data_IF_105346873605
#
_entry.id   IF_105346873605
#
_cell.length_a   1.000
_cell.length_b   1.000
_cell.length_c   1.000
_cell.angle_alpha   90.00
_cell.angle_beta   90.00
_cell.angle_gamma   90.00
#
_symmetry.space_group_name_H-M   'P 1'
#
loop_
_entity.id
_entity.type
_entity.pdbx_description
1 polymer ?
#
# COMPACT_ATOMS: atom_id res chain seq x y z
N UNK A 1 -4.95 13.13 -16.29
CA UNK A 1 -5.78 12.12 -16.87
C UNK A 1 -5.52 11.87 -18.28
N UNK A 2 -5.14 11.75 -19.12
CA UNK A 2 -5.59 11.56 -20.32
C UNK A 2 -6.83 10.09 -20.81
N UNK A 3 -7.86 10.31 -20.51
CA UNK A 3 -8.70 9.50 -20.42
C UNK A 3 -9.89 9.04 -19.52
N UNK A 4 -11.00 8.43 -19.74
CA UNK A 4 -11.93 7.64 -18.93
C UNK A 4 -11.12 7.20 -17.77
N UNK A 5 -11.46 7.54 -16.00
CA UNK A 5 -10.75 6.08 -15.20
C UNK A 5 -11.38 5.17 -14.90
N UNK A 6 -10.33 4.29 -15.41
CA UNK A 6 -10.01 2.69 -14.78
C UNK A 6 -11.41 1.84 -14.05
N UNK A 7 -11.61 2.67 -12.60
CA UNK A 7 -12.09 2.79 -11.50
C UNK A 7 -12.63 3.41 -11.05
N UNK A 8 -14.21 3.45 -10.36
CA UNK A 8 -14.61 4.97 -9.43
C UNK A 8 -13.76 5.25 -8.47
N UNK A 9 -13.71 6.83 -8.07
CA UNK A 9 -12.85 7.06 -7.68
C UNK A 9 -13.78 7.86 -7.09
N UNK A 10 -13.64 8.30 -4.78
CA UNK A 10 -14.92 8.72 -4.25
C UNK A 10 -13.76 9.81 -3.51
N UNK A 11 -13.53 10.69 -3.15
CA UNK A 11 -12.97 11.45 -2.08
C UNK A 11 -13.64 11.39 -0.78
N UNK A 12 -13.20 10.96 0.34
CA UNK A 12 -13.55 11.10 1.25
C UNK A 12 -12.72 11.76 2.47
N UNK A 13 -12.71 13.11 2.87
CA UNK A 13 -11.85 13.79 3.26
C UNK A 13 -12.60 13.71 5.36
N UNK A 14 -13.02 12.80 5.94
CA UNK A 14 -13.77 12.79 7.09
C UNK A 14 -13.05 11.21 7.57
N UNK A 15 -13.28 10.91 8.83
CA UNK A 15 -12.46 9.95 9.64
C UNK A 15 -13.58 8.82 9.65
N UNK A 16 -14.86 9.09 8.87
CA UNK A 16 -15.61 8.30 8.90
C UNK A 16 -15.97 7.05 7.88
N UNK A 17 -14.59 6.87 7.01
CA UNK A 17 -14.50 5.57 5.81
C UNK A 17 -15.31 4.48 6.56
N UNK A 18 -14.84 4.02 7.94
CA UNK A 18 -14.76 2.47 8.63
C UNK A 18 -16.49 2.10 8.33
N UNK A 19 -17.37 3.43 8.76
CA UNK A 19 -19.02 2.98 8.51
C UNK A 19 -19.81 3.18 7.39
N UNK A 20 -18.92 4.10 6.15
CA UNK A 20 -19.50 4.42 5.19
C UNK A 20 -19.11 3.20 3.72
N UNK A 21 -18.20 2.68 4.23
CA UNK A 21 -17.11 1.39 2.98
C UNK A 21 -18.34 0.62 2.69
N UNK A 22 -19.34 -0.18 3.52
CA UNK A 22 -19.79 -0.86 3.48
C UNK A 22 -20.90 -0.58 2.58
N UNK A 23 -21.26 0.42 2.16
CA UNK A 23 -22.51 1.22 1.69
C UNK A 23 -21.74 1.76 -0.06
N UNK A 24 -20.26 2.23 -0.01
CA UNK A 24 -19.88 2.84 -0.83
C UNK A 24 -19.48 1.71 -1.60
N UNK A 25 -18.78 0.83 -0.94
CA UNK A 25 -18.38 -0.91 -1.57
C UNK A 25 -19.47 -1.82 -2.52
N UNK A 26 -20.65 -1.05 -2.27
CA UNK A 26 -21.68 -1.77 -2.70
C UNK A 26 -21.65 -2.27 -4.12
N UNK A 27 -21.09 -3.49 -4.78
CA UNK A 27 -20.96 -3.89 -6.30
C UNK A 27 -19.49 -4.30 -6.80
N UNK A 28 -18.69 -4.09 -5.70
CA UNK A 28 -17.33 -3.80 -5.91
C UNK A 28 -16.65 -5.53 -5.19
N UNK A 29 -15.25 -6.10 -6.19
CA UNK A 29 -15.18 -7.23 -5.01
C UNK A 29 -14.04 -6.54 -4.52
N UNK A 30 -13.27 -5.81 -4.55
CA UNK A 30 -12.15 -4.96 -4.21
C UNK A 30 -12.28 -3.11 -3.70
N UNK A 31 -11.84 -3.07 -2.81
CA UNK A 31 -12.17 -1.41 -2.20
C UNK A 31 -10.13 -0.62 -1.91
N UNK A 32 -9.50 -0.14 -2.43
CA UNK A 32 -8.29 0.84 -1.93
C UNK A 32 -8.47 1.92 -1.91
N UNK A 33 -7.96 1.83 0.15
CA UNK A 33 -8.43 2.97 0.57
C UNK A 33 -7.25 3.43 0.58
N UNK A 34 -6.96 5.10 -0.45
CA UNK A 34 -5.64 5.79 -0.16
C UNK A 34 -5.84 6.47 1.38
N UNK A 35 -4.31 6.15 1.68
CA UNK A 35 -4.33 7.06 3.29
C UNK A 35 -4.04 8.16 2.96
N UNK A 36 -4.12 8.92 4.11
CA UNK A 36 -3.43 10.28 4.84
C UNK A 36 -2.03 10.38 4.50
N UNK A 37 -0.94 11.37 4.26
CA UNK A 37 0.48 11.07 4.05
C UNK A 37 1.10 10.93 6.24
N UNK A 38 -0.15 11.23 7.18
CA UNK A 38 0.45 11.01 8.47
C UNK A 38 -1.15 10.36 9.07
N UNK A 39 -0.41 9.94 10.19
CA UNK A 39 -1.25 9.07 11.36
C UNK A 39 -2.28 10.73 12.17
N UNK A 40 -3.30 10.05 11.43
CA UNK A 40 -4.30 10.81 11.78
C UNK A 40 -5.76 10.01 11.94
N UNK A 41 -7.03 10.75 12.94
CA UNK A 41 -8.52 10.04 12.87
C UNK A 41 -8.99 9.47 11.16
N UNK A 42 -8.32 9.99 10.15
CA UNK A 42 -8.88 9.49 9.00
C UNK A 42 -7.44 8.46 8.76
N UNK A 43 -6.42 7.78 8.83
CA UNK A 43 -6.03 7.02 8.79
C UNK A 43 -6.02 5.78 10.04
N UNK A 44 -6.84 6.36 10.96
CA UNK A 44 -7.10 5.38 12.29
C UNK A 44 -8.74 4.84 11.70
N UNK A 45 -9.36 5.23 10.58
CA UNK A 45 -10.58 5.47 10.30
C UNK A 45 -10.24 4.19 8.76
N UNK A 46 -9.65 4.69 8.41
CA UNK A 46 -9.45 3.92 7.11
C UNK A 46 -9.02 2.05 7.30
N UNK A 47 -7.72 2.56 8.65
CA UNK A 47 -7.54 0.51 8.91
C UNK A 47 -8.52 0.02 9.12
N UNK A 48 -9.49 0.96 10.44
CA UNK A 48 -10.85 0.03 10.52
C UNK A 48 -11.64 -0.59 9.75
N UNK A 49 -11.46 0.28 8.57
CA UNK A 49 -12.44 -0.13 7.38
C UNK A 49 -11.47 -1.05 6.52
N UNK A 50 -9.93 -1.44 6.43
CA UNK A 50 -9.77 -2.22 5.67
C UNK A 50 -9.85 -4.02 6.30
N UNK A 51 -9.71 -4.84 5.55
CA UNK A 51 -9.09 -6.12 5.55
C UNK A 51 -7.91 -6.15 5.88
N UNK A 52 -7.27 -5.56 4.86
CA UNK A 52 -5.44 -6.31 4.75
C UNK A 52 -5.02 -4.38 4.50
N UNK A 53 -4.14 -4.20 5.68
CA UNK A 53 -3.35 -2.96 5.49
C UNK A 53 -1.98 -3.44 4.50
N UNK A 54 -1.82 -2.95 3.59
CA UNK A 54 -0.55 -2.50 2.93
C UNK A 54 0.52 -1.37 3.53
N UNK A 55 1.68 -1.67 3.97
CA UNK A 55 2.34 -0.41 4.41
C UNK A 55 3.63 -0.34 3.62
N UNK A 56 3.26 0.53 2.10
CA UNK A 56 4.86 1.38 1.63
C UNK A 56 5.78 1.73 2.36
N UNK A 57 7.28 1.07 2.09
CA UNK A 57 8.42 1.50 2.99
C UNK A 57 9.61 1.53 2.48
N UNK A 58 10.35 2.61 2.08
CA UNK A 58 11.35 2.71 1.11
C UNK A 58 12.54 2.10 1.68
N UNK A 59 13.62 1.83 1.05
CA UNK A 59 14.87 1.33 1.67
C UNK A 59 15.70 2.78 2.42
N UNK A 60 15.22 3.24 3.54
CA UNK A 60 16.05 4.71 4.25
C UNK A 60 14.93 4.40 5.76
N UNK A 61 16.61 4.80 6.86
CA UNK A 61 15.50 4.90 8.10
C UNK A 61 15.11 5.43 8.69
N UNK A 62 14.64 6.62 7.83
CA UNK A 62 13.23 7.44 8.28
C UNK A 62 11.94 6.87 7.97
N UNK A 63 12.11 5.89 7.07
CA UNK A 63 10.84 5.34 6.42
C UNK A 63 10.18 4.69 6.84
N UNK A 64 11.28 3.45 7.81
CA UNK A 64 11.52 2.06 8.58
C UNK A 64 10.63 2.86 9.83
N UNK A 65 11.47 4.14 10.56
CA UNK A 65 10.90 4.78 11.72
C UNK A 65 9.67 4.86 11.78
N UNK A 66 9.20 5.66 10.30
CA UNK A 66 7.51 6.80 10.23
C UNK A 66 6.68 4.94 10.24
N UNK A 67 7.01 4.03 10.14
CA UNK A 67 6.35 2.99 9.93
C UNK A 67 5.70 2.46 11.49
N UNK A 68 6.57 2.41 12.31
CA UNK A 68 6.47 2.21 13.93
C UNK A 68 4.81 2.79 14.05
N UNK A 69 4.36 3.64 13.90
CA UNK A 69 3.03 4.62 14.46
C UNK A 69 2.05 4.17 13.26
N UNK A 70 2.25 3.41 12.48
CA UNK A 70 1.33 2.48 11.57
C UNK A 70 1.37 1.62 12.16
N UNK A 71 2.67 0.55 12.07
CA UNK A 71 2.01 -0.84 13.10
C UNK A 71 1.42 -0.95 14.26
N UNK A 72 1.65 0.13 15.19
CA UNK A 72 1.36 0.36 16.57
C UNK A 72 -0.60 0.89 16.32
N UNK A 73 -0.80 1.47 15.29
CA UNK A 73 -2.54 1.65 15.09
C UNK A 73 -2.99 0.31 14.25
N UNK A 74 -2.24 -0.54 13.42
CA UNK A 74 -3.12 -1.55 12.98
C UNK A 74 -2.73 -2.54 14.47
N UNK A 75 -1.94 -2.83 15.49
CA UNK A 75 -2.08 -3.22 16.53
C UNK A 75 -3.45 -2.59 17.70
N UNK A 76 -3.44 -1.67 17.81
CA UNK A 76 -4.78 -1.35 18.27
C UNK A 76 -6.00 -1.56 17.87
N UNK A 77 -6.02 -1.55 16.68
CA UNK A 77 -7.14 -2.12 15.57
C UNK A 77 -7.74 -3.52 16.26
N UNK A 78 -6.14 -4.32 15.73
CA UNK A 78 -6.85 -5.60 16.01
C UNK A 78 -7.29 -5.88 17.44
N UNK A 79 -7.31 -5.37 18.16
CA UNK A 79 -8.11 -5.47 19.48
C UNK A 79 -9.92 -5.57 18.82
N UNK A 80 -10.47 -4.61 17.84
CA UNK A 80 -11.57 -5.23 17.46
C UNK A 80 -11.73 -5.53 15.94
N UNK A 81 -10.86 -5.59 15.59
CA UNK A 81 -10.60 -6.26 14.04
C UNK A 81 -9.96 -7.82 14.02
N UNK A 82 -10.14 -9.01 14.76
CA UNK A 82 -9.14 -9.72 15.20
C UNK A 82 -8.37 -10.31 13.21
N UNK A 83 -9.34 -10.74 12.30
CA UNK A 83 -9.01 -10.86 11.22
C UNK A 83 -8.21 -9.75 10.39
N UNK A 84 -7.81 -8.78 11.00
CA UNK A 84 -6.81 -7.85 10.48
C UNK A 84 -5.91 -7.94 9.97
N UNK A 85 -5.00 -8.10 8.62
CA UNK A 85 -3.91 -8.43 7.83
C UNK A 85 -2.90 -7.46 7.64
N UNK A 86 -1.97 -7.73 7.89
CA UNK A 86 -0.78 -6.20 7.48
C UNK A 86 0.46 -6.92 6.84
N UNK A 87 0.82 -6.28 5.65
CA UNK A 87 2.38 -6.42 5.46
C UNK A 87 3.12 -4.89 4.92
N UNK A 88 4.40 -5.40 4.91
CA UNK A 88 5.39 -4.37 4.41
C UNK A 88 5.21 -4.36 3.09
N UNK A 89 5.59 -3.58 2.14
CA UNK A 89 5.71 -3.86 1.14
C UNK A 89 7.49 -2.78 0.38
N UNK A 90 8.57 -3.16 0.01
CA UNK A 90 9.36 -2.08 -0.20
C UNK A 90 9.32 -1.61 -1.75
N UNK A 91 9.18 -0.36 -1.50
CA UNK A 91 9.14 0.98 -2.42
C UNK A 91 10.39 1.62 -2.70
N UNK A 92 10.57 2.05 -3.68
CA UNK A 92 11.54 2.45 -4.50
C UNK A 92 12.85 1.81 -4.28
N UNK A 93 13.11 0.58 -4.27
CA UNK A 93 14.42 -0.66 -4.11
C UNK A 93 15.32 0.08 -4.86
N UNK A 94 16.14 0.62 -4.88
CA UNK A 94 17.72 1.01 -5.29
C UNK A 94 18.19 -0.37 -6.07
N UNK A 95 18.01 -1.22 -6.83
CA UNK A 95 18.41 -2.03 -7.59
C UNK A 95 19.76 -2.21 -7.07
N UNK A 96 20.69 -3.48 -7.11
CA UNK A 96 21.74 -4.15 -7.17
C UNK A 96 22.55 -2.89 -6.06
N UNK A 97 21.87 -2.95 -4.73
CA UNK A 97 22.25 -2.03 -3.22
C UNK A 97 21.99 -3.44 -2.43
N UNK A 98 23.34 -2.55 -1.72
CA UNK A 98 23.10 -3.49 -0.02
C UNK A 98 21.54 -3.03 0.55
N UNK A 99 21.94 -2.06 0.50
CA UNK A 99 20.72 -1.22 1.42
C UNK A 99 19.13 -1.88 1.31
N UNK A 100 18.79 -2.78 0.21
CA UNK A 100 17.78 -3.12 0.25
C UNK A 100 17.52 -4.47 0.69
N UNK A 101 18.40 -5.25 1.46
CA UNK A 101 19.06 -6.37 2.24
C UNK A 101 18.84 -5.37 3.78
N UNK A 102 19.35 -4.93 3.99
CA UNK A 102 19.73 -3.83 5.36
C UNK A 102 17.98 -3.66 5.62
N UNK A 103 16.87 -3.38 4.78
CA UNK A 103 15.62 -2.72 5.03
C UNK A 103 14.79 -3.96 5.32
N UNK A 104 15.11 -5.24 5.04
CA UNK A 104 14.31 -6.49 5.07
C UNK A 104 14.72 -6.65 6.72
N UNK A 105 15.68 -6.97 6.64
CA UNK A 105 16.63 -7.17 8.38
C UNK A 105 16.16 -6.29 9.29
N UNK A 106 15.90 -4.83 9.19
CA UNK A 106 15.37 -4.12 9.97
C UNK A 106 13.72 -3.95 9.90
N UNK A 107 12.85 -4.35 9.26
CA UNK A 107 11.66 -4.45 9.09
C UNK A 107 11.24 -5.81 9.71
N UNK A 108 12.18 -6.95 9.70
CA UNK A 108 12.10 -7.83 10.38
C UNK A 108 11.99 -7.94 12.25
N UNK A 109 12.23 -6.60 12.13
CA UNK A 109 11.96 -5.98 13.63
C UNK A 109 10.32 -5.90 14.36
N UNK A 110 9.43 -6.43 13.42
CA UNK A 110 8.33 -5.73 13.48
C UNK A 110 7.36 -7.04 13.45
N UNK A 111 6.42 -7.30 14.14
CA UNK A 111 5.15 -8.18 14.28
C UNK A 111 4.36 -8.10 12.65
N UNK A 112 4.90 -7.45 11.78
CA UNK A 112 4.14 -7.57 10.02
C UNK A 112 5.12 -8.18 9.12
N UNK A 113 4.85 -9.16 8.38
CA UNK A 113 5.37 -9.80 7.57
C UNK A 113 5.87 -8.70 6.23
N UNK A 114 7.19 -9.06 5.78
CA UNK A 114 7.53 -8.49 4.45
C UNK A 114 7.03 -8.74 2.97
N UNK A 115 6.31 -8.70 2.30
CA UNK A 115 6.50 -9.08 0.87
C UNK A 115 7.68 -9.38 0.15
N UNK A 116 7.90 -10.27 -0.35
CA UNK A 116 9.14 -10.63 -1.21
C UNK A 116 8.71 -10.33 -2.37
N UNK A 117 7.66 -9.93 -2.86
CA UNK A 117 7.91 -8.83 -3.92
C UNK A 117 8.03 -7.04 -3.58
N UNK A 118 9.22 -6.80 -4.57
CA UNK A 118 9.44 -4.77 -4.33
C UNK A 118 9.18 -4.80 -5.37
N UNK A 119 9.18 -3.42 -5.11
CA UNK A 119 8.96 -1.90 -6.29
C UNK A 119 9.92 -1.20 -6.59
N UNK A 120 11.12 -1.07 -7.67
CA UNK A 120 12.04 -0.49 -7.91
C UNK A 120 12.15 0.77 -8.57
N UNK A 121 12.67 1.24 -7.59
CA UNK A 121 12.78 2.82 -8.36
C UNK A 121 13.31 3.21 -9.54
N UNK A 122 12.09 3.10 -10.53
CA UNK A 122 12.06 3.79 -11.64
C UNK A 122 11.55 5.56 -12.44
N UNK A 123 12.16 5.69 -13.78
CA UNK A 123 11.36 7.28 -14.19
C UNK A 123 10.19 6.91 -14.08
N UNK A 124 9.41 5.75 -15.35
CA UNK A 124 8.32 5.28 -15.96
C UNK A 124 7.20 5.74 -14.60
N UNK A 125 7.30 5.77 -13.11
CA UNK A 125 5.97 5.65 -12.29
C UNK A 125 6.32 7.76 -12.52
N UNK A 126 7.32 8.45 -12.19
CA UNK A 126 7.09 9.62 -12.18
C UNK A 126 6.16 10.00 -13.37
N UNK A 127 6.32 9.58 -14.72
CA UNK A 127 6.24 9.97 -16.31
C UNK A 127 4.64 9.50 -16.19
N UNK A 128 4.48 8.18 -15.78
CA UNK A 128 3.40 7.74 -15.03
C UNK A 128 2.36 8.91 -14.00
N UNK A 129 2.44 9.11 -13.55
CA UNK A 129 1.64 10.50 -12.72
C UNK A 129 1.91 11.45 -13.19
N UNK A 130 2.81 11.61 -13.76
CA UNK A 130 2.83 13.43 -14.55
C UNK A 130 1.61 13.29 -15.92
N UNK A 131 1.10 12.17 -15.99
CA UNK A 131 0.39 11.91 -17.59
C UNK A 131 -1.07 11.62 -17.25
N UNK A 132 -1.21 11.28 -15.42
CA UNK A 132 -2.07 10.36 -15.16
C UNK A 132 -2.92 9.28 -15.96
N UNK A 133 -1.77 8.13 -15.60
CA UNK A 133 -1.74 7.03 -16.45
C UNK A 133 -1.30 6.37 -15.03
N UNK A 134 -1.78 4.76 -15.23
CA UNK A 134 -1.16 3.45 -14.51
C UNK A 134 0.42 3.17 -15.36
N UNK A 135 1.18 2.14 -14.68
CA UNK A 135 2.14 2.17 -15.72
C UNK A 135 2.01 0.81 -16.32
N UNK A 136 1.22 0.07 -16.35
CA UNK A 136 -0.13 -0.83 -17.55
C UNK A 136 -0.17 0.21 -18.25
N UNK A 137 -0.47 1.49 -18.52
CA UNK A 137 -0.95 1.82 -19.40
C UNK A 137 0.22 2.80 -20.47
N UNK A 138 1.67 2.64 -20.07
CA UNK A 138 2.51 3.10 -20.81
C UNK A 138 3.38 2.06 -21.68
N UNK A 139 3.31 1.10 -20.18
CA UNK A 139 4.12 -0.53 -20.92
C UNK A 139 3.53 -1.55 -19.88
N UNK A 140 2.95 -2.25 -20.26
CA UNK A 140 2.13 -3.21 -19.61
C UNK A 140 2.84 -4.42 -19.31
N UNK A 141 4.50 -4.36 -20.45
CA UNK A 141 5.09 -5.73 -20.51
C UNK A 141 6.45 -5.21 -20.04
N UNK A 142 6.42 -4.48 -19.62
CA UNK A 142 7.62 -3.38 -19.01
C UNK A 142 7.85 -4.13 -17.05
N UNK A 143 9.18 -4.08 -16.86
CA UNK A 143 9.39 -4.39 -15.64
C UNK A 143 8.49 -3.59 -14.71
N UNK A 144 8.24 -2.58 -14.39
CA UNK A 144 7.47 -2.09 -14.03
C UNK A 144 6.21 -2.43 -13.52
N UNK A 145 5.48 -2.91 -14.92
CA UNK A 145 3.46 -3.68 -14.66
C UNK A 145 4.11 -4.92 -13.91
N UNK A 146 5.29 -5.56 -14.42
CA UNK A 146 5.92 -7.12 -14.00
C UNK A 146 5.43 -6.93 -12.31
N UNK A 147 6.92 -6.20 -11.70
CA UNK A 147 6.82 -5.63 -9.97
C UNK A 147 5.60 -5.37 -9.55
N UNK A 148 4.41 -4.89 -9.95
CA UNK A 148 3.23 -4.35 -9.84
C UNK A 148 2.98 -5.61 -9.78
N UNK A 149 2.41 -5.97 -10.78
CA UNK A 149 1.88 -7.55 -10.63
C UNK A 149 1.97 -8.71 -9.47
N UNK A 150 3.39 -8.64 -9.43
CA UNK A 150 4.45 -9.44 -8.32
C UNK A 150 3.48 -9.26 -7.03
N UNK A 151 3.42 -8.27 -6.74
CA UNK A 151 2.71 -7.04 -5.50
C UNK A 151 1.77 -7.62 -5.13
N UNK A 152 0.63 -7.86 -6.37
CA UNK A 152 -0.53 -7.90 -6.37
C UNK A 152 -1.28 -9.65 -6.14
N UNK A 153 -0.20 -10.25 -6.77
CA UNK A 153 -0.51 -11.45 -6.57
C UNK A 153 -0.16 -12.08 -5.29
N UNK A 154 0.81 -11.28 -4.18
CA UNK A 154 1.55 -11.94 -2.90
C UNK A 154 0.31 -11.08 -1.91
N UNK A 155 -0.52 -10.03 -2.06
CA UNK A 155 -1.14 -9.22 -1.61
C UNK A 155 -2.37 -10.20 -1.69
N UNK A 156 -2.81 -10.57 -2.60
CA UNK A 156 -4.07 -11.45 -2.95
C UNK A 156 -4.48 -12.45 -1.82
N UNK A 157 -2.66 -13.37 -2.11
CA UNK A 157 -2.60 -14.61 -1.05
C UNK A 157 -2.48 -14.13 -0.03
N UNK A 158 -2.42 -13.24 0.76
CA UNK A 158 -2.49 -12.28 2.21
C UNK A 158 -3.69 -12.35 2.89
N UNK A 159 -4.17 -11.65 1.49
CA UNK A 159 -5.63 -11.32 1.57
C UNK A 159 -6.58 -12.89 1.67
N UNK A 160 -6.66 -13.83 0.85
CA UNK A 160 -6.61 -15.34 1.15
C UNK A 160 -7.42 -15.68 3.00
#
# INVERSE_FOLDING_TARGET
REGEPLFSVVGLPRATVHKEIGQIGQGYDHIIIDGPPRVTDLARSAIMAADVVLIPVQPSPYDIWAAEEVVKLIDEARVYKENLKAAFVVNRKIANTAIGRDVGEALAAYPVPVLVASITQRVVFAEAAARGLAVHEIDDQGPAAAEIEAVTAELMELAR
#
